data_IF_925510082296
#
_entry.id   IF_925510082296
#
_cell.length_a   1.000
_cell.length_b   1.000
_cell.length_c   1.000
_cell.angle_alpha   90.00
_cell.angle_beta   90.00
_cell.angle_gamma   90.00
#
_symmetry.space_group_name_H-M   'P 1'
#
loop_
_entity.id
_entity.type
_entity.pdbx_description
1 polymer ?
#
# COMPACT_ATOMS: atom_id res chain seq x y z
N UNK A 1 -45.48 1.53 28.34
CA UNK A 1 -43.64 1.92 27.96
C UNK A 1 -43.07 0.55 27.37
N UNK A 2 -41.99 1.35 26.28
CA UNK A 2 -41.54 0.42 25.09
C UNK A 2 -41.78 -0.11 23.97
N UNK A 3 -40.96 0.70 22.79
CA UNK A 3 -41.22 0.29 21.76
C UNK A 3 -40.55 1.15 20.87
N UNK A 4 -39.08 1.70 21.03
CA UNK A 4 -37.94 2.08 20.03
C UNK A 4 -36.72 1.64 20.32
N UNK A 5 -36.52 1.04 21.31
CA UNK A 5 -34.66 1.19 21.56
C UNK A 5 -33.81 0.36 20.48
N UNK A 6 -34.83 -0.87 19.81
CA UNK A 6 -34.55 -2.08 18.81
C UNK A 6 -34.05 -1.00 17.74
N UNK A 7 -34.41 0.29 16.82
CA UNK A 7 -34.51 0.78 15.70
C UNK A 7 -33.39 1.78 15.50
N UNK A 8 -32.67 1.95 16.80
CA UNK A 8 -31.60 2.86 16.64
C UNK A 8 -30.08 2.31 16.38
N UNK A 9 -30.07 1.15 17.04
CA UNK A 9 -28.74 0.11 17.23
C UNK A 9 -29.23 -0.57 15.75
N UNK A 10 -29.93 -0.77 14.86
CA UNK A 10 -30.43 -0.88 13.65
C UNK A 10 -29.34 -0.28 12.58
N UNK A 11 -29.84 0.79 13.50
CA UNK A 11 -29.50 2.06 12.16
C UNK A 11 -28.27 2.00 12.13
N UNK A 12 -27.82 2.15 13.06
CA UNK A 12 -26.16 2.56 13.56
C UNK A 12 -25.12 1.10 13.23
N UNK A 13 -25.54 0.41 13.33
CA UNK A 13 -24.99 -0.97 12.34
C UNK A 13 -25.49 -1.08 11.04
N UNK A 14 -26.64 -0.62 10.66
CA UNK A 14 -26.32 -0.72 9.24
C UNK A 14 -25.51 0.39 8.52
N UNK A 15 -25.21 2.08 8.89
CA UNK A 15 -24.53 2.62 9.10
C UNK A 15 -23.09 2.39 8.87
N UNK A 16 -23.08 1.42 10.07
CA UNK A 16 -21.09 0.91 10.08
C UNK A 16 -21.14 -0.17 9.26
N UNK A 17 -21.67 -0.64 8.62
CA UNK A 17 -21.37 -2.08 7.19
C UNK A 17 -21.51 -1.22 5.94
N UNK A 18 -22.39 -0.04 5.83
CA UNK A 18 -22.38 1.07 4.93
C UNK A 18 -20.92 1.97 4.56
N UNK A 19 -20.68 2.00 5.60
CA UNK A 19 -18.89 2.26 5.97
C UNK A 19 -17.92 1.99 5.43
N UNK A 20 -18.02 0.35 6.18
CA UNK A 20 -17.12 -0.74 5.81
C UNK A 20 -16.79 -1.25 4.43
N UNK A 21 -18.07 -1.48 3.78
CA UNK A 21 -18.52 -1.63 2.15
C UNK A 21 -18.17 -0.76 1.43
N UNK A 22 -18.24 0.71 1.86
CA UNK A 22 -17.53 1.82 1.30
C UNK A 22 -16.29 2.12 0.46
N UNK A 23 -15.76 1.62 2.00
CA UNK A 23 -14.30 1.59 2.51
C UNK A 23 -13.76 0.63 1.35
N UNK A 24 -13.82 -0.66 1.46
CA UNK A 24 -13.75 -1.81 0.52
C UNK A 24 -14.01 -1.59 -0.75
N UNK A 25 -15.11 -0.55 -1.05
CA UNK A 25 -14.72 -0.46 -2.86
C UNK A 25 -14.44 0.99 -3.30
N UNK A 26 -14.13 1.64 -2.44
CA UNK A 26 -12.88 2.82 -2.75
C UNK A 26 -11.67 2.13 -3.48
N UNK A 27 -11.18 2.97 -4.66
CA UNK A 27 -10.55 2.36 -5.73
C UNK A 27 -9.02 3.30 -4.91
N UNK A 28 -8.12 2.32 -5.01
CA UNK A 28 -6.43 3.08 -4.05
C UNK A 28 -6.26 4.00 -5.10
N UNK A 29 -5.91 5.16 -4.35
CA UNK A 29 -5.09 6.22 -4.68
C UNK A 29 -3.92 6.71 -5.00
N UNK A 30 -2.93 6.65 -6.05
CA UNK A 30 -1.11 6.90 -6.29
C UNK A 30 -1.28 8.03 -5.95
N UNK A 31 -0.54 8.53 -5.07
CA UNK A 31 -0.31 10.03 -4.57
C UNK A 31 0.81 10.84 -5.04
N UNK A 32 1.72 10.40 -4.78
CA UNK A 32 3.15 10.26 -5.14
C UNK A 32 4.09 9.34 -5.53
N UNK A 33 4.92 9.04 -6.37
CA UNK A 33 5.99 7.91 -6.22
C UNK A 33 7.57 8.64 -6.40
N UNK A 34 8.12 8.35 -5.30
CA UNK A 34 9.64 8.57 -5.38
C UNK A 34 10.52 7.33 -5.45
N UNK A 35 11.41 7.13 -6.40
CA UNK A 35 12.24 6.55 -7.32
C UNK A 35 13.65 6.84 -6.80
N UNK A 36 14.36 5.93 -6.26
CA UNK A 36 15.89 5.55 -5.69
C UNK A 36 16.47 4.31 -6.09
N UNK A 37 17.31 5.00 -7.51
CA UNK A 37 18.13 3.49 -8.13
C UNK A 37 16.86 2.40 -8.37
N UNK A 38 16.95 1.44 -7.78
CA UNK A 38 15.96 0.19 -7.95
C UNK A 38 14.62 0.16 -7.08
N UNK A 39 14.92 1.16 -5.79
CA UNK A 39 13.91 1.57 -4.60
C UNK A 39 12.77 2.38 -5.38
N UNK A 40 11.86 1.48 -5.24
CA UNK A 40 10.67 2.82 -5.50
C UNK A 40 9.61 2.99 -4.15
N UNK A 41 9.43 3.91 -3.54
CA UNK A 41 8.70 4.42 -2.60
C UNK A 41 7.14 4.83 -3.28
N UNK A 42 5.95 4.24 -3.13
CA UNK A 42 4.25 4.44 -3.88
C UNK A 42 3.95 5.43 -2.57
N UNK A 43 3.27 5.94 -2.65
CA UNK A 43 2.57 6.86 -1.33
C UNK A 43 1.15 6.64 -1.85
N UNK A 44 0.06 6.03 -1.38
CA UNK A 44 -1.27 5.50 -1.95
C UNK A 44 -2.65 6.39 -0.35
N UNK A 45 -3.60 5.94 -0.92
CA UNK A 45 -4.70 6.31 -0.40
C UNK A 45 -5.71 5.31 -0.32
N UNK A 46 -6.37 5.05 0.34
CA UNK A 46 -7.79 3.85 0.42
C UNK A 46 -6.92 2.40 0.19
N UNK A 47 -5.77 2.17 0.64
CA UNK A 47 -5.32 0.41 0.45
C UNK A 47 -6.10 -0.23 0.43
N UNK A 48 -6.40 -1.10 0.31
CA UNK A 48 -6.59 -2.88 0.79
C UNK A 48 -5.94 -3.40 2.24
N UNK A 49 -6.97 -3.67 3.13
CA UNK A 49 -6.62 -3.78 4.29
C UNK A 49 -5.92 -5.34 4.40
N UNK A 50 -6.86 -6.43 4.02
CA UNK A 50 -6.24 -7.65 3.70
C UNK A 50 -5.47 -7.94 3.09
N UNK A 51 -4.21 -8.71 3.36
CA UNK A 51 -2.85 -9.52 2.60
C UNK A 51 -3.62 -10.12 1.13
N UNK A 52 -4.93 -10.65 1.03
CA UNK A 52 -5.38 -11.13 0.10
C UNK A 52 -5.64 -10.01 -1.17
N UNK A 53 -6.40 -8.70 -0.77
CA UNK A 53 -6.98 -7.81 -1.13
C UNK A 53 -5.64 -6.89 -1.38
N UNK A 54 -4.54 -6.69 -0.80
CA UNK A 54 -3.05 -5.95 -1.36
C UNK A 54 -2.62 -6.60 -2.61
N UNK A 55 -2.48 -8.40 -2.46
CA UNK A 55 -1.77 -9.14 -3.14
C UNK A 55 -2.39 -8.48 -4.18
N UNK A 56 -3.82 -9.14 -4.62
CA UNK A 56 -5.10 -9.07 -6.30
C UNK A 56 -4.39 -7.54 -6.47
N UNK A 57 -5.10 -6.92 -5.80
CA UNK A 57 -4.36 -5.24 -6.12
C UNK A 57 -3.27 -5.17 -7.03
N UNK A 58 -2.16 -5.37 -6.21
CA UNK A 58 -0.82 -5.40 -6.54
C UNK A 58 -0.85 -6.54 -7.98
N UNK A 59 -1.38 -7.26 -8.51
CA UNK A 59 -1.30 -8.32 -9.46
C UNK A 59 -2.14 -7.45 -10.50
N UNK A 60 -3.10 -6.70 -10.42
CA UNK A 60 -4.40 -6.23 -11.09
C UNK A 60 -3.58 -4.70 -11.48
N UNK A 61 -2.90 -4.08 -10.81
CA UNK A 61 -2.72 -2.98 -11.18
C UNK A 61 -0.94 -2.77 -11.44
N UNK A 62 0.01 -3.56 -11.29
CA UNK A 62 1.71 -3.74 -11.70
C UNK A 62 1.69 -2.89 -13.26
N UNK A 63 1.19 -3.48 -14.32
CA UNK A 63 1.12 -2.67 -15.67
C UNK A 63 1.10 -1.49 -15.52
N UNK A 64 -0.18 -0.96 -14.82
CA UNK A 64 -0.51 0.62 -14.66
C UNK A 64 0.91 1.17 -13.96
N UNK A 65 0.98 0.78 -13.25
CA UNK A 65 2.34 1.11 -12.22
C UNK A 65 3.73 1.45 -13.02
N UNK A 66 3.90 0.54 -13.82
CA UNK A 66 4.61 0.46 -15.15
C UNK A 66 4.54 1.37 -15.73
N UNK A 67 3.21 1.55 -16.65
CA UNK A 67 3.19 2.75 -17.56
C UNK A 67 3.65 4.16 -17.28
N UNK A 68 2.70 4.12 -16.08
CA UNK A 68 2.26 5.79 -15.48
C UNK A 68 3.45 6.30 -14.63
N UNK A 69 4.04 4.83 -13.78
CA UNK A 69 4.89 5.87 -12.92
C UNK A 69 6.53 5.03 -12.92
N UNK A 70 6.91 3.97 -13.85
CA UNK A 70 7.84 3.53 -13.81
C UNK A 70 8.45 2.15 -13.18
N UNK A 71 6.85 1.95 -12.45
CA UNK A 71 7.31 0.61 -11.15
C UNK A 71 6.85 -0.44 -11.48
N UNK A 72 7.49 -1.61 -11.63
CA UNK A 72 8.60 -1.77 -10.78
C UNK A 72 9.96 -1.04 -11.70
N UNK A 73 11.04 -0.32 -11.04
CA UNK A 73 12.16 0.11 -11.65
C UNK A 73 13.59 -0.69 -10.93
N UNK A 74 13.51 -1.73 -11.99
CA UNK A 74 14.78 -2.72 -11.98
C UNK A 74 16.31 -1.99 -11.79
N UNK A 75 16.64 -2.83 -11.52
CA UNK A 75 18.37 -2.30 -11.69
C UNK A 75 19.03 -3.56 -12.58
N UNK A 76 20.08 -3.45 -13.64
CA UNK A 76 20.88 -4.59 -14.57
C UNK A 76 20.41 -5.52 -14.51
N UNK A 77 20.74 -6.05 -12.73
CA UNK A 77 20.80 -7.63 -12.67
C UNK A 77 18.63 -8.25 -12.40
N UNK A 78 17.91 -7.02 -12.55
CA UNK A 78 16.17 -7.80 -12.27
C UNK A 78 15.92 -7.04 -11.01
N UNK A 79 16.85 -6.73 -10.12
CA UNK A 79 15.91 -6.50 -8.69
C UNK A 79 15.60 -5.41 -8.72
N UNK A 80 14.53 -5.22 -7.90
CA UNK A 80 13.82 -4.19 -7.55
C UNK A 80 13.15 -4.29 -6.33
N UNK A 81 12.91 -3.22 -5.23
CA UNK A 81 12.17 -3.34 -4.12
C UNK A 81 11.07 -1.92 -4.14
N UNK A 82 9.85 -2.43 -4.43
CA UNK A 82 9.07 -1.15 -3.82
C UNK A 82 8.34 -1.05 -2.68
N UNK A 83 7.87 -0.52 -2.08
CA UNK A 83 7.28 -0.02 -0.49
C UNK A 83 6.26 1.14 -1.40
N UNK A 84 4.74 0.70 -0.48
CA UNK A 84 3.86 1.32 -0.69
C UNK A 84 3.10 1.53 0.91
N UNK A 85 3.11 3.14 0.89
CA UNK A 85 3.13 3.89 2.29
C UNK A 85 1.78 4.44 2.54
N UNK A 86 1.16 4.44 3.73
CA UNK A 86 0.05 5.30 3.86
C UNK A 86 0.24 6.81 3.81
N UNK A 87 -0.77 7.61 3.22
CA UNK A 87 -0.83 9.13 2.86
C UNK A 87 -1.83 9.74 3.23
N UNK A 88 -1.73 10.50 4.37
CA UNK A 88 -2.28 11.59 5.11
C UNK A 88 -2.67 12.15 4.58
N UNK A 89 -2.16 12.97 3.43
CA UNK A 89 -2.08 14.54 3.01
C UNK A 89 -1.20 15.30 3.62
N UNK A 90 -0.36 14.81 4.38
CA UNK A 90 0.72 15.80 4.90
C UNK A 90 1.42 15.55 5.27
N UNK A 91 2.91 16.24 4.45
CA UNK A 91 4.17 16.17 4.39
C UNK A 91 4.16 17.26 5.82
N UNK A 92 5.24 16.59 6.64
CA UNK A 92 5.98 17.29 7.64
C UNK A 92 7.67 17.54 7.84
N UNK A 93 7.92 18.70 8.68
CA UNK A 93 9.77 18.69 8.49
C UNK A 93 10.25 17.70 8.76
N UNK A 94 11.35 17.68 9.01
CA UNK A 94 12.29 16.41 9.57
C UNK A 94 12.42 16.56 11.15
N UNK A 95 11.59 15.41 11.95
CA UNK A 95 11.50 15.89 13.13
C UNK A 95 12.35 14.60 13.98
N UNK A 96 11.80 14.43 15.09
CA UNK A 96 12.65 13.65 16.23
C UNK A 96 12.31 11.70 15.80
N UNK A 97 10.92 11.38 15.25
CA UNK A 97 10.23 10.75 15.50
C UNK A 97 10.24 9.85 13.67
N UNK A 98 11.85 9.48 13.37
CA UNK A 98 12.15 8.65 12.25
C UNK A 98 11.02 8.87 11.20
N UNK A 99 10.65 10.08 10.48
CA UNK A 99 9.78 9.85 9.60
C UNK A 99 10.95 8.84 8.28
N UNK A 100 9.61 9.29 7.15
CA UNK A 100 10.00 8.76 5.93
C UNK A 100 10.40 10.48 5.27
N UNK A 101 11.25 10.19 5.02
CA UNK A 101 11.89 11.77 3.98
C UNK A 101 11.96 11.36 2.54
N UNK A 102 11.77 12.27 1.50
CA UNK A 102 12.09 12.24 0.08
C UNK A 102 13.31 13.10 -0.03
N UNK A 103 14.05 13.23 -0.90
CA UNK A 103 15.27 14.12 -1.07
C UNK A 103 15.10 14.54 -2.17
N UNK A 104 13.88 13.97 -2.96
CA UNK A 104 13.43 14.85 -4.03
C UNK A 104 12.42 16.00 -3.76
N UNK A 105 12.35 16.16 -2.90
CA UNK A 105 11.38 17.46 -2.14
C UNK A 105 12.46 18.69 -1.50
N UNK A 106 12.45 19.42 -1.91
CA UNK A 106 13.20 20.29 -1.44
C UNK A 106 12.94 21.06 0.24
N UNK A 107 11.71 21.18 0.02
CA UNK A 107 11.14 22.26 1.03
C UNK A 107 11.54 21.57 2.50
N UNK A 108 11.45 22.23 3.54
CA UNK A 108 11.63 21.89 4.94
C UNK A 108 10.73 20.29 4.79
N UNK A 109 9.33 20.40 4.75
CA UNK A 109 8.06 19.88 4.92
C UNK A 109 8.66 18.68 3.47
N UNK A 110 9.30 17.89 3.77
CA UNK A 110 9.64 16.54 3.00
C UNK A 110 9.33 15.06 3.35
N UNK A 111 8.56 15.01 4.81
CA UNK A 111 8.44 13.85 5.23
C UNK A 111 7.10 13.73 5.45
N UNK A 112 7.01 11.75 5.60
CA UNK A 112 5.73 11.48 6.26
C UNK A 112 5.59 10.60 6.90
N UNK A 113 4.72 10.42 8.17
CA UNK A 113 4.93 9.13 9.12
C UNK A 113 4.98 7.61 8.54
N UNK A 114 5.67 7.17 9.39
CA UNK A 114 5.94 6.01 8.48
C UNK A 114 5.37 5.09 9.00
N UNK A 115 4.05 4.83 7.89
CA UNK A 115 2.95 3.93 7.82
C UNK A 115 2.96 3.01 6.84
N UNK A 116 3.86 1.83 7.08
CA UNK A 116 3.86 0.55 5.64
C UNK A 116 3.14 -0.15 5.39
N UNK A 117 2.85 -0.35 3.97
CA UNK A 117 1.43 -0.99 3.89
C UNK A 117 1.60 -2.42 3.26
N UNK A 118 3.22 -2.02 2.76
CA UNK A 118 2.76 -3.35 1.36
C UNK A 118 4.09 -3.16 1.30
N UNK A 119 5.17 -4.41 0.82
CA UNK A 119 6.33 -4.19 0.09
C UNK A 119 6.39 -5.26 -0.85
N UNK A 120 7.04 -5.22 -2.42
CA UNK A 120 6.62 -5.60 -3.07
C UNK A 120 8.64 -5.78 -3.81
N UNK A 121 9.15 -7.15 -3.86
CA UNK A 121 10.49 -7.39 -3.87
C UNK A 121 10.69 -8.31 -5.28
N UNK A 122 11.71 -8.30 -5.86
CA UNK A 122 12.47 -9.32 -6.81
C UNK A 122 13.78 -9.08 -6.22
N UNK A 123 14.76 -10.50 -5.78
CA UNK A 123 15.82 -10.98 -5.44
C UNK A 123 16.53 -11.03 -6.84
N UNK A 124 17.72 -11.14 -6.58
CA UNK A 124 18.77 -11.38 -7.75
C UNK A 124 18.84 -12.54 -8.29
N UNK A 125 17.91 -13.81 -7.36
CA UNK A 125 17.49 -15.29 -8.31
C UNK A 125 16.10 -15.00 -8.61
N UNK A 126 15.77 -13.79 -8.59
CA UNK A 126 14.82 -14.09 -9.37
C UNK A 126 13.03 -14.21 -8.86
N UNK A 127 13.34 -14.53 -7.89
CA UNK A 127 12.04 -14.53 -6.87
C UNK A 127 11.54 -13.47 -6.19
N UNK A 128 9.95 -13.20 -6.99
CA UNK A 128 9.19 -12.03 -6.24
C UNK A 128 8.59 -12.21 -4.83
N UNK A 129 9.00 -11.59 -4.05
CA UNK A 129 8.18 -11.61 -2.95
C UNK A 129 6.91 -10.44 -2.52
N UNK A 130 6.31 -10.68 -1.87
CA UNK A 130 4.90 -9.42 -0.67
C UNK A 130 5.63 -9.62 0.70
N UNK A 131 5.67 -8.65 1.32
CA UNK A 131 5.79 -8.40 2.68
C UNK A 131 4.43 -7.51 3.19
N UNK A 132 3.40 -8.25 3.49
CA UNK A 132 2.09 -7.20 4.57
C UNK A 132 2.74 -7.87 5.63
N UNK A 133 1.32 -7.97 6.48
CA UNK A 133 1.54 -8.45 7.55
C UNK A 133 1.89 -9.66 7.96
N UNK A 134 1.71 -10.24 6.52
CA UNK A 134 3.17 -11.89 6.80
C UNK A 134 4.00 -11.80 5.62
N UNK A 135 4.33 -12.84 5.15
CA UNK A 135 5.28 -12.70 3.80
C UNK A 135 4.56 -14.02 2.89
N UNK A 136 4.73 -14.03 1.84
CA UNK A 136 4.06 -14.25 0.62
C UNK A 136 5.64 -14.59 -0.37
N UNK A 137 5.61 -15.45 -1.41
CA UNK A 137 6.67 -16.05 -2.49
C UNK A 137 5.34 -16.23 -4.01
N UNK A 138 5.53 -15.57 -4.71
CA UNK A 138 5.80 -16.30 -6.12
C UNK A 138 5.88 -17.53 -6.23
N UNK A 139 5.01 -18.12 -6.46
CA UNK A 139 4.79 -20.01 -6.91
C UNK A 139 4.55 -19.68 -8.52
N UNK A 140 5.31 -21.25 -8.78
CA UNK A 140 5.71 -21.85 -10.28
C UNK A 140 4.12 -21.27 -11.36
N UNK A 141 2.97 -21.38 -10.52
CA UNK A 141 1.75 -21.37 -11.08
C UNK A 141 0.77 -19.96 -11.28
N UNK A 142 2.10 -18.90 -11.06
CA UNK A 142 1.99 -17.62 -10.64
C UNK A 142 0.79 -16.93 -9.67
N UNK A 143 1.00 -17.95 -8.58
CA UNK A 143 0.20 -17.66 -7.16
C UNK A 143 0.78 -17.42 -6.13
N UNK A 144 0.65 -16.38 -5.32
CA UNK A 144 1.87 -15.70 -4.36
C UNK A 144 0.93 -16.77 -3.06
N UNK A 145 2.22 -17.77 -2.67
CA UNK A 145 1.86 -18.14 -1.61
C UNK A 145 2.60 -17.75 0.35
N UNK A 146 1.60 -18.35 1.07
CA UNK A 146 2.20 -17.65 1.98
C UNK A 146 3.90 -18.09 2.91
N UNK A 147 4.38 -17.58 2.78
CA UNK A 147 5.55 -18.38 3.32
C UNK A 147 5.45 -18.73 4.87
N UNK A 148 5.45 -20.01 4.71
CA UNK A 148 5.63 -20.93 6.38
C UNK A 148 6.74 -20.47 7.39
#
# INVERSE_FOLDING_TARGET
>A
MCKNRIKIPLVFFTLFICFIVFKLLTPVKVIAVYLDGSYADVLVKNFPLTDRAKIKWWQENDSMLKEHYNVPAPSKNGVFHISFWAFDNNYKPEGKEDPLCFNQIKSEARCIEKNKLMEVKKNKNGEVSILTDDAYILSEDNMFTKKR
#
